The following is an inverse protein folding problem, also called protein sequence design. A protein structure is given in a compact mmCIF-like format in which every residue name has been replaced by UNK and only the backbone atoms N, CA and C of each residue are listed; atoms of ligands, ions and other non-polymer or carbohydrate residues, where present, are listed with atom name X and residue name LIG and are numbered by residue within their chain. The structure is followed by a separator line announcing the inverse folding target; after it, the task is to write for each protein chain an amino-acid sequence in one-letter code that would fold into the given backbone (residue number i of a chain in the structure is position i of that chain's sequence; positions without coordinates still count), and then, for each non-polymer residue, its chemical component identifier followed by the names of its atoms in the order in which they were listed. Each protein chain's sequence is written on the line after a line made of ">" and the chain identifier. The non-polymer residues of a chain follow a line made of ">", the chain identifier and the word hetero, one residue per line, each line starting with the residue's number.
data_IF_103417843470
#
_entry.id   IF_103417843470
#
_cell.length_a   1.000
_cell.length_b   1.000
_cell.length_c   1.000
_cell.angle_alpha   90.00
_cell.angle_beta   90.00
_cell.angle_gamma   90.00
#
_symmetry.space_group_name_H-M   'P 1'
#
loop_
_entity.id
_entity.type
_entity.pdbx_description
1 polymer ?
#
# COMPACT_ATOMS: atom_id res chain seq x y z
N UNK A 1 -21.16 -10.74 -13.35
CA UNK A 1 -20.58 -11.48 -12.41
C UNK A 1 -18.78 -10.60 -11.67
N UNK A 2 -18.86 -10.54 -10.17
CA UNK A 2 -17.99 -9.04 -9.90
C UNK A 2 -16.55 -10.32 -9.88
N UNK A 3 -15.43 -10.40 -10.60
CA UNK A 3 -14.23 -10.86 -10.87
C UNK A 3 -13.86 -10.63 -9.15
N UNK A 4 -13.47 -12.08 -8.02
CA UNK A 4 -12.66 -11.92 -7.24
C UNK A 4 -10.97 -11.66 -8.00
N UNK A 5 -10.63 -9.93 -8.26
CA UNK A 5 -9.37 -9.77 -8.54
C UNK A 5 -8.35 -9.75 -7.34
N UNK A 6 -7.13 -10.89 -8.04
CA UNK A 6 -6.33 -11.82 -7.71
C UNK A 6 -4.97 -10.41 -6.81
N UNK A 7 -4.54 -10.07 -5.94
CA UNK A 7 -3.59 -9.22 -5.93
C UNK A 7 -2.90 -8.45 -7.04
N UNK A 8 -2.88 -9.48 -7.88
CA UNK A 8 -1.81 -9.39 -9.03
C UNK A 8 -2.41 -8.74 -10.18
N UNK A 9 -4.11 -9.30 -10.45
CA UNK A 9 -4.33 -8.45 -11.41
C UNK A 9 -5.54 -6.77 -10.86
N UNK A 10 -5.51 -6.88 -9.64
CA UNK A 10 -5.95 -5.06 -9.22
C UNK A 10 -4.49 -4.19 -9.18
N UNK A 11 -3.35 -5.03 -8.60
CA UNK A 11 -1.55 -4.29 -9.63
C UNK A 11 -1.91 -4.14 -11.03
N UNK A 12 -2.23 -5.06 -11.63
CA UNK A 12 -2.04 -4.44 -13.02
C UNK A 12 -2.55 -3.58 -13.20
N UNK A 13 -4.10 -3.27 -12.75
CA UNK A 13 -5.02 -2.13 -13.24
C UNK A 13 -4.61 -1.21 -12.61
N UNK A 14 -4.11 -0.61 -11.72
CA UNK A 14 -3.61 0.32 -10.58
C UNK A 14 -2.05 0.82 -11.49
N UNK A 15 -1.42 0.10 -11.66
CA UNK A 15 -0.15 0.44 -12.85
C UNK A 15 -0.83 1.12 -13.81
N UNK A 16 -2.21 0.22 -14.78
CA UNK A 16 -2.60 1.28 -16.08
C UNK A 16 -3.24 2.55 -15.63
N UNK A 17 -3.60 2.98 -14.38
CA UNK A 17 -4.15 4.06 -14.21
C UNK A 17 -2.59 5.09 -13.53
N UNK A 18 -1.40 4.30 -13.57
CA UNK A 18 -0.52 5.58 -13.32
C UNK A 18 -0.21 5.23 -11.74
N UNK A 19 -0.16 3.82 -10.73
CA UNK A 19 0.19 3.65 -9.62
C UNK A 19 1.61 3.06 -9.55
N UNK A 20 2.55 3.44 -10.40
CA UNK A 20 3.67 2.38 -10.92
C UNK A 20 5.09 2.42 -10.14
N UNK A 21 4.63 3.68 -8.70
CA UNK A 21 5.78 3.37 -7.94
C UNK A 21 5.59 2.07 -7.36
N UNK A 22 6.42 1.90 -6.57
CA UNK A 22 6.93 0.80 -4.81
C UNK A 22 6.88 1.52 -3.41
N UNK A 23 6.21 1.52 -2.71
CA UNK A 23 6.56 2.62 -1.53
C UNK A 23 6.29 1.30 -0.54
N UNK A 24 6.76 1.53 0.66
CA UNK A 24 7.49 0.98 1.45
C UNK A 24 6.84 1.74 2.64
N UNK A 25 6.01 1.71 4.08
CA UNK A 25 5.86 1.94 5.14
C UNK A 25 7.40 2.07 5.79
N UNK A 26 7.39 2.74 6.65
CA UNK A 26 8.53 3.71 7.58
C UNK A 26 8.25 4.30 8.73
N UNK A 27 8.06 3.74 9.75
CA UNK A 27 7.57 4.38 10.94
C UNK A 27 6.63 5.49 10.64
N UNK A 28 6.64 7.00 10.44
CA UNK A 28 5.93 8.27 10.10
C UNK A 28 5.79 8.47 8.79
N UNK A 29 6.37 7.61 7.93
CA UNK A 29 6.49 8.01 6.60
C UNK A 29 6.35 6.65 5.60
N UNK A 30 6.19 6.78 4.33
CA UNK A 30 6.59 6.14 3.00
C UNK A 30 7.73 6.15 2.44
N UNK A 31 8.49 5.14 2.11
CA UNK A 31 9.82 5.64 1.29
C UNK A 31 9.32 4.70 -0.50
N UNK A 32 9.70 5.58 -1.58
CA UNK A 32 9.54 5.41 -2.70
C UNK A 32 11.45 5.12 -2.78
N UNK A 33 11.62 3.56 -2.85
CA UNK A 33 13.35 3.31 -2.96
C UNK A 33 13.39 3.61 -4.49
N UNK A 34 12.99 3.90 -5.33
CA UNK A 34 13.08 3.54 -6.85
C UNK A 34 13.62 5.05 -7.27
N UNK A 35 12.36 6.41 -6.44
CA UNK A 35 13.26 7.51 -6.77
C UNK A 35 13.79 7.83 -5.61
N UNK A 36 14.34 7.50 -4.29
CA UNK A 36 15.19 7.57 -3.47
C UNK A 36 14.87 8.83 -2.61
N UNK A 37 12.61 8.70 -3.02
CA UNK A 37 12.09 9.69 -1.82
C UNK A 37 11.18 9.56 -1.00
N UNK A 38 11.09 10.36 0.24
CA UNK A 38 10.02 9.39 1.32
C UNK A 38 9.55 10.33 1.35
N UNK A 39 8.14 10.26 2.12
CA UNK A 39 6.79 11.40 2.34
C UNK A 39 6.48 11.10 3.56
N UNK A 40 6.87 11.69 4.49
CA UNK A 40 5.89 12.12 5.89
C UNK A 40 4.01 11.64 5.76
N UNK A 41 3.82 11.04 6.72
CA UNK A 41 2.57 10.74 6.87
C UNK A 41 1.59 12.27 6.29
N UNK A 42 1.90 13.35 6.75
CA UNK A 42 0.97 14.60 6.09
C UNK A 42 1.30 14.84 4.69
N UNK A 43 2.63 14.36 3.71
CA UNK A 43 2.73 13.96 2.17
C UNK A 43 1.90 13.50 1.10
N UNK A 44 1.25 12.51 1.77
CA UNK A 44 0.55 11.61 0.86
C UNK A 44 -1.18 11.29 1.70
N UNK A 45 -1.96 11.16 0.38
CA UNK A 45 -3.03 10.61 0.58
C UNK A 45 -3.27 9.22 0.57
N UNK A 46 -4.35 8.63 1.13
CA UNK A 46 -4.26 6.79 0.42
C UNK A 46 -5.73 7.53 -0.48
N UNK A 47 -5.36 6.80 -1.81
CA UNK A 47 -6.93 7.02 -2.43
C UNK A 47 -7.95 5.69 -2.62
N UNK A 48 -7.24 4.50 -2.48
CA UNK A 48 -7.40 3.50 -2.48
C UNK A 48 -7.39 2.46 -1.60
N UNK A 49 -8.08 1.22 -1.38
CA UNK A 49 -7.76 -0.18 -0.26
C UNK A 49 -8.47 -1.31 -0.85
N UNK A 50 -7.37 -2.00 -1.33
CA UNK A 50 -8.15 -3.42 -1.35
C UNK A 50 -7.64 -4.72 -0.46
N UNK A 51 -8.59 -5.29 0.01
CA UNK A 51 -7.97 -6.03 0.97
C UNK A 51 -8.23 -7.59 0.32
N UNK A 52 -7.34 -8.37 0.16
CA UNK A 52 -7.35 -9.97 -0.10
C UNK A 52 -6.76 -10.71 1.04
N UNK A 53 -7.96 -11.86 0.94
CA UNK A 53 -7.41 -13.15 1.34
C UNK A 53 -6.37 -13.49 0.39
N UNK A 54 -5.69 -14.10 1.40
CA UNK A 54 -4.30 -15.38 0.62
C UNK A 54 -5.12 -16.78 -0.22
N UNK A 55 -5.40 -16.88 -1.09
CA UNK A 55 -5.32 -18.08 -1.71
C UNK A 55 -4.98 -19.11 -1.24
N UNK A 56 -3.96 -18.87 -0.39
CA UNK A 56 -3.10 -20.21 -0.15
C UNK A 56 -2.94 -20.59 1.67
N UNK A 57 -3.24 -19.63 2.11
CA UNK A 57 -3.54 -19.50 3.55
C UNK A 57 -4.78 -18.30 4.03
N UNK A 58 -6.07 -18.77 4.82
CA UNK A 58 -6.94 -17.54 5.38
C UNK A 58 -6.29 -16.78 6.83
N UNK A 59 -4.79 -16.92 6.85
CA UNK A 59 -3.60 -16.03 7.37
C UNK A 59 -3.14 -15.42 6.66
N UNK A 60 -3.05 -15.20 5.69
CA UNK A 60 -2.39 -14.51 4.54
C UNK A 60 -3.85 -13.11 3.93
N UNK A 61 -3.28 -13.18 5.12
CA UNK A 61 -4.19 -11.24 4.94
C UNK A 61 -3.61 -10.36 4.19
N UNK A 62 -3.60 -9.65 2.67
CA UNK A 62 -2.81 -8.70 2.12
C UNK A 62 -3.91 -7.74 2.12
N UNK A 63 -3.20 -6.15 2.03
CA UNK A 63 -3.76 -5.01 2.34
C UNK A 63 -2.89 -3.78 1.02
N UNK A 64 -3.52 -4.48 -0.36
CA UNK A 64 -2.89 -3.25 -1.10
C UNK A 64 -3.36 -2.01 -1.32
N UNK A 65 -2.65 -0.82 -1.12
CA UNK A 65 -2.58 0.27 -0.90
C UNK A 65 -2.48 1.34 -2.13
N UNK A 66 -3.48 2.21 -2.74
CA UNK A 66 -3.01 2.92 -3.89
C UNK A 66 -2.76 4.41 -3.20
N UNK A 67 -1.93 5.23 -3.30
CA UNK A 67 -1.38 6.45 -2.67
C UNK A 67 -0.96 6.91 -3.43
N UNK A 68 -1.24 8.16 -3.61
CA UNK A 68 -0.83 9.77 -4.15
C UNK A 68 0.06 10.94 -2.96
N UNK A 69 1.23 11.03 -3.66
CA UNK A 69 2.24 11.84 -2.89
C UNK A 69 1.88 13.47 -3.04
N UNK A 70 2.29 14.28 -2.41
CA UNK A 70 1.67 15.79 -2.52
C UNK A 70 2.35 16.66 -3.19
N UNK A 71 3.71 15.55 -4.16
CA UNK A 71 4.06 16.06 -5.17
C UNK A 71 3.61 15.21 -6.62
N UNK A 72 2.45 14.75 -6.19
CA UNK A 72 1.56 14.24 -7.75
C UNK A 72 2.25 12.88 -7.68
N UNK A 73 3.05 12.09 -7.19
CA UNK A 73 3.68 10.67 -7.88
C UNK A 73 2.44 9.84 -7.04
N UNK A 74 2.53 8.44 -8.02
CA UNK A 74 1.70 7.45 -7.45
C UNK A 74 2.42 6.24 -7.23
N UNK A 75 1.82 5.89 -6.41
CA UNK A 75 2.72 4.41 -6.03
C UNK A 75 1.51 3.26 -5.41
N UNK A 76 2.02 1.82 -4.97
CA UNK A 76 1.18 1.60 -4.25
C UNK A 76 2.23 0.67 -3.43
N UNK A 77 1.73 0.67 -1.99
CA UNK A 77 2.06 -0.33 -0.98
C UNK A 77 1.28 -0.93 -0.77
N UNK A 78 1.98 -2.51 -0.54
CA UNK A 78 1.85 -3.60 -0.08
C UNK A 78 1.62 -4.32 1.07
N UNK A 79 0.84 -4.42 2.06
CA UNK A 79 1.26 -4.70 3.65
C UNK A 79 0.67 -6.05 3.82
N UNK A 80 1.80 -6.86 4.29
CA UNK A 80 1.14 -8.41 4.22
C UNK A 80 1.72 -8.24 5.58
N UNK A 81 0.53 -9.30 6.20
CA UNK A 81 0.78 -9.26 8.11
C UNK A 81 1.42 -10.42 8.72
N UNK A 82 2.74 -10.97 7.78
CA UNK A 82 3.30 -11.47 8.23
C UNK A 82 4.69 -11.33 8.15
N UNK A 83 5.48 -10.42 8.12
CA UNK A 83 7.27 -9.66 8.15
C UNK A 83 6.91 -7.81 7.72
N UNK A 84 5.92 -7.30 8.00
CA UNK A 84 6.64 -5.93 8.12
C UNK A 84 7.08 -5.30 9.42
N UNK A 85 7.85 -6.37 9.90
CA UNK A 85 9.07 -6.19 11.31
C UNK A 85 9.74 -4.43 11.56
N UNK A 86 8.71 -3.97 10.62
CA UNK A 86 9.15 -2.02 11.49
C UNK A 86 7.86 -2.02 12.24
N UNK A 87 8.47 -1.09 13.38
CA UNK A 87 7.58 -0.14 14.54
C UNK A 87 7.03 0.48 13.65
N UNK A 88 5.73 0.58 13.27
CA UNK A 88 5.10 1.46 12.62
C UNK A 88 3.97 2.11 13.56
N UNK A 89 4.19 3.67 13.64
CA UNK A 89 3.50 4.46 14.65
C UNK A 89 1.79 4.24 14.52
N UNK A 90 0.84 4.30 15.80
CA UNK A 90 -0.04 4.42 15.82
C UNK A 90 -0.62 5.53 15.01
N UNK A 91 0.06 7.20 14.35
CA UNK A 91 -0.76 7.45 13.47
C UNK A 91 -0.60 6.95 12.23
N UNK A 92 0.41 6.25 11.47
CA UNK A 92 0.52 5.41 10.66
C UNK A 92 -0.73 4.50 10.24
N UNK A 93 -1.01 3.32 10.99
CA UNK A 93 -2.15 2.73 11.66
C UNK A 93 -3.39 3.40 11.57
N UNK A 94 -3.33 4.28 12.30
CA UNK A 94 -4.67 5.27 11.77
C UNK A 94 -4.79 5.72 10.23
N UNK A 95 -3.44 6.30 9.84
CA UNK A 95 -3.53 6.61 8.17
C UNK A 95 -4.61 5.12 7.14
N UNK A 96 -3.43 4.53 7.35
CA UNK A 96 -3.54 3.39 6.47
C UNK A 96 -4.83 2.82 6.75
N UNK A 97 -5.62 2.58 7.91
CA UNK A 97 -6.90 2.33 8.74
C UNK A 97 -6.96 0.56 9.02
N UNK A 98 -5.16 0.71 9.37
CA UNK A 98 -4.79 -0.94 9.46
C UNK A 98 -5.36 -1.10 10.91
N UNK A 99 -6.20 -1.80 11.33
CA UNK A 99 -6.91 -2.05 12.60
C UNK A 99 -6.82 -3.55 13.25
#
# INVERSE_FOLDING_TARGET
>A
MKKKDTLSETMNALRNEGYVDDLNVLDDQIENKTKKKKYPIDDFEVDHYFRFEGVSNPADNSILYAITTSDGHKGMLVDGYGKSGGQISDKMLNKLQIK
#
